data_IF_351443457763
#
_entry.id   IF_351443457763
#
_cell.length_a   1.000
_cell.length_b   1.000
_cell.length_c   1.000
_cell.angle_alpha   90.00
_cell.angle_beta   90.00
_cell.angle_gamma   90.00
#
_symmetry.space_group_name_H-M   'P 1'
#
loop_
_entity.id
_entity.type
_entity.pdbx_description
1 polymer ?
#
# COMPACT_ATOMS: atom_id res chain seq x y z
N UNK A 1 -59.11 -37.73 -38.67
CA UNK A 1 -58.63 -38.79 -37.32
C UNK A 1 -59.74 -38.91 -35.89
N UNK A 2 -59.76 -40.11 -35.89
CA UNK A 2 -60.27 -40.68 -34.23
C UNK A 2 -59.91 -39.56 -33.18
N UNK A 3 -60.71 -39.24 -32.29
CA UNK A 3 -60.35 -38.36 -31.23
C UNK A 3 -59.84 -38.81 -30.36
N UNK A 4 -59.27 -40.13 -30.17
CA UNK A 4 -57.93 -40.57 -29.57
C UNK A 4 -56.07 -40.40 -29.63
N UNK A 5 -56.60 -40.21 -31.41
CA UNK A 5 -54.84 -39.40 -31.85
C UNK A 5 -54.61 -38.33 -31.36
N UNK A 6 -56.02 -37.05 -31.40
CA UNK A 6 -55.74 -35.82 -31.25
C UNK A 6 -55.31 -35.71 -29.33
N UNK A 7 -55.96 -36.68 -28.54
CA UNK A 7 -55.87 -36.85 -27.45
C UNK A 7 -54.34 -37.14 -27.15
N UNK A 8 -53.92 -37.76 -27.69
CA UNK A 8 -52.47 -38.88 -27.75
C UNK A 8 -51.45 -37.63 -28.13
N UNK A 9 -52.01 -36.98 -29.16
CA UNK A 9 -51.39 -35.81 -29.70
C UNK A 9 -50.78 -34.58 -28.66
N UNK A 10 -51.51 -33.89 -28.05
CA UNK A 10 -51.83 -33.56 -27.06
C UNK A 10 -51.38 -33.36 -25.64
N UNK A 11 -51.42 -34.92 -25.56
CA UNK A 11 -50.27 -35.80 -24.11
C UNK A 11 -48.92 -35.97 -24.79
N UNK A 12 -48.67 -35.59 -25.68
CA UNK A 12 -47.54 -35.87 -26.16
C UNK A 12 -46.69 -34.49 -26.37
N UNK A 13 -47.07 -33.49 -26.94
CA UNK A 13 -46.64 -32.13 -27.11
C UNK A 13 -46.54 -31.66 -25.57
N UNK A 14 -47.23 -32.29 -24.51
CA UNK A 14 -47.42 -30.97 -23.19
C UNK A 14 -46.13 -31.96 -22.50
N UNK A 15 -45.82 -33.81 -22.66
CA UNK A 15 -44.51 -34.00 -22.32
C UNK A 15 -43.49 -33.59 -22.79
N UNK A 16 -43.16 -33.20 -23.90
CA UNK A 16 -42.62 -32.54 -24.62
C UNK A 16 -42.03 -31.21 -24.14
N UNK A 17 -42.98 -30.59 -23.71
CA UNK A 17 -43.06 -28.78 -23.44
C UNK A 17 -42.90 -29.17 -21.73
N UNK A 18 -42.43 -29.70 -21.12
CA UNK A 18 -42.40 -30.28 -19.84
C UNK A 18 -40.69 -31.04 -20.07
N UNK A 19 -40.78 -31.45 -20.65
CA UNK A 19 -38.70 -32.08 -20.61
C UNK A 19 -38.00 -31.00 -21.51
N UNK A 20 -38.68 -29.54 -22.46
CA UNK A 20 -37.76 -28.96 -22.76
C UNK A 20 -37.58 -27.46 -21.55
N UNK A 21 -38.87 -27.60 -20.88
CA UNK A 21 -39.10 -26.31 -19.69
C UNK A 21 -37.73 -27.26 -19.05
N UNK A 22 -37.66 -28.14 -18.51
CA UNK A 22 -37.07 -28.84 -17.52
C UNK A 22 -35.45 -28.76 -17.39
N UNK A 23 -35.21 -29.20 -19.30
CA UNK A 23 -33.97 -28.49 -19.46
C UNK A 23 -33.44 -27.14 -19.76
N UNK A 24 -34.54 -26.40 -19.96
CA UNK A 24 -34.18 -24.46 -19.78
C UNK A 24 -33.73 -24.19 -18.25
N UNK A 25 -34.79 -24.56 -17.56
CA UNK A 25 -34.54 -24.85 -15.88
C UNK A 25 -33.30 -25.08 -15.45
N UNK A 26 -32.52 -26.15 -16.04
CA UNK A 26 -31.42 -26.66 -15.45
C UNK A 26 -30.04 -25.92 -15.61
N UNK A 27 -30.14 -25.66 -17.19
CA UNK A 27 -29.20 -24.82 -18.19
C UNK A 27 -29.13 -23.45 -17.54
N UNK A 28 -30.76 -22.80 -16.61
CA UNK A 28 -30.82 -21.30 -16.35
C UNK A 28 -29.92 -21.27 -14.60
N UNK A 29 -30.59 -22.52 -14.10
CA UNK A 29 -29.83 -23.10 -13.00
C UNK A 29 -28.45 -22.50 -12.89
N UNK A 30 -27.73 -23.76 -13.65
CA UNK A 30 -26.15 -23.21 -13.68
C UNK A 30 -25.29 -22.14 -14.19
N UNK A 31 -26.29 -21.31 -15.11
CA UNK A 31 -25.98 -19.84 -15.11
C UNK A 31 -26.23 -19.22 -14.12
N UNK A 32 -26.97 -19.10 -13.35
CA UNK A 32 -26.96 -18.58 -12.03
C UNK A 32 -26.65 -18.89 -11.04
N UNK A 33 -26.16 -20.23 -11.13
CA UNK A 33 -24.71 -20.87 -10.19
C UNK A 33 -23.72 -19.80 -10.32
N UNK A 34 -23.22 -19.78 -11.56
CA UNK A 34 -21.74 -19.21 -12.13
C UNK A 34 -21.95 -17.46 -12.02
N UNK A 35 -22.91 -16.87 -12.48
CA UNK A 35 -22.96 -15.55 -11.83
C UNK A 35 -22.94 -15.54 -10.63
N UNK A 36 -23.52 -16.21 -9.45
CA UNK A 36 -23.30 -15.92 -8.00
C UNK A 36 -21.86 -15.99 -7.37
N UNK A 37 -21.17 -17.11 -8.17
CA UNK A 37 -19.48 -17.32 -8.06
C UNK A 37 -18.86 -15.82 -8.49
N UNK A 38 -19.24 -15.79 -9.95
CA UNK A 38 -18.92 -14.25 -10.05
C UNK A 38 -18.83 -13.18 -8.98
N UNK A 39 -20.49 -12.62 -8.93
CA UNK A 39 -20.58 -11.66 -7.68
C UNK A 39 -19.94 -12.16 -5.91
N UNK A 40 -19.88 -13.38 -6.02
CA UNK A 40 -19.01 -13.34 -5.05
C UNK A 40 -17.20 -12.96 -4.71
N UNK A 41 -17.03 -13.27 -6.34
CA UNK A 41 -15.54 -12.84 -6.77
C UNK A 41 -14.99 -11.68 -6.72
N UNK A 42 -16.47 -11.12 -7.07
CA UNK A 42 -16.42 -9.39 -6.57
C UNK A 42 -16.14 -8.91 -5.05
N UNK A 43 -17.10 -9.69 -4.15
CA UNK A 43 -16.77 -9.01 -3.02
C UNK A 43 -15.35 -9.48 -2.45
N UNK A 44 -14.87 -10.84 -2.83
CA UNK A 44 -13.77 -10.93 -2.36
C UNK A 44 -12.42 -10.38 -2.85
N UNK A 45 -12.76 -9.75 -4.43
CA UNK A 45 -11.56 -8.67 -4.18
C UNK A 45 -11.93 -7.35 -3.49
N UNK A 46 -12.90 -7.02 -2.91
CA UNK A 46 -13.23 -6.05 -2.28
C UNK A 46 -12.32 -6.06 -0.94
N UNK A 47 -12.96 -7.51 -0.51
CA UNK A 47 -12.00 -7.87 0.71
C UNK A 47 -10.56 -7.99 0.92
N UNK A 48 -9.71 -8.19 -0.86
CA UNK A 48 -8.53 -8.22 -0.24
C UNK A 48 -8.22 -7.22 -1.07
N UNK A 49 -8.66 -5.96 -1.33
CA UNK A 49 -8.69 -4.54 -1.21
C UNK A 49 -8.22 -4.04 0.32
N UNK A 50 -9.43 -4.37 0.72
CA UNK A 50 -9.18 -3.87 2.23
C UNK A 50 -7.88 -5.05 3.28
N UNK A 51 -7.33 -5.83 3.03
CA UNK A 51 -6.40 -6.73 3.33
C UNK A 51 -4.97 -5.71 2.74
N UNK A 52 -4.78 -5.02 1.67
CA UNK A 52 -4.05 -4.32 1.30
C UNK A 52 -3.89 -3.44 2.16
N UNK A 53 -4.54 -2.69 2.61
CA UNK A 53 -4.98 -0.73 3.15
C UNK A 53 -4.62 -1.04 4.70
N UNK A 54 -4.50 -2.87 5.04
CA UNK A 54 -4.74 -2.62 6.43
C UNK A 54 -3.20 -3.38 6.45
N UNK A 55 -2.53 -4.02 5.27
CA UNK A 55 -1.47 -4.33 5.71
C UNK A 55 -0.15 -2.77 5.56
N UNK A 56 -0.92 -2.14 4.41
CA UNK A 56 -0.16 -0.59 4.80
C UNK A 56 -0.02 -0.27 5.86
N UNK A 57 -1.20 0.27 6.11
CA UNK A 57 -1.36 0.56 7.90
C UNK A 57 -0.83 0.49 9.25
N UNK A 58 -0.30 -1.24 9.02
CA UNK A 58 0.50 -1.87 9.79
C UNK A 58 2.03 -1.23 9.63
N UNK A 59 2.39 -1.18 8.37
CA UNK A 59 3.46 -0.97 7.65
C UNK A 59 3.57 0.52 8.24
N UNK A 60 2.60 1.42 8.05
CA UNK A 60 2.65 2.69 8.88
C UNK A 60 2.69 2.72 10.22
N UNK A 61 2.33 1.91 10.87
CA UNK A 61 2.05 2.13 12.26
C UNK A 61 3.63 1.14 13.01
N UNK A 62 4.26 0.19 12.38
CA UNK A 62 5.18 -0.56 12.93
C UNK A 62 6.79 -0.71 12.20
N UNK A 63 6.64 0.13 11.08
CA UNK A 63 7.71 0.59 9.97
C UNK A 63 8.34 -1.04 10.17
N UNK A 64 7.63 -2.57 9.73
CA UNK A 64 8.11 -3.64 9.67
C UNK A 64 8.17 -4.05 8.95
N UNK A 65 9.12 -4.41 7.48
CA UNK A 65 9.00 -4.75 6.14
C UNK A 65 8.11 -5.73 6.18
N UNK A 66 7.66 -6.38 6.68
CA UNK A 66 7.43 -7.84 6.71
C UNK A 66 6.11 -7.67 6.61
N UNK A 67 5.55 -6.52 6.19
CA UNK A 67 4.33 -5.91 5.79
C UNK A 67 4.44 -6.15 3.89
N UNK A 68 5.25 -5.56 3.43
CA UNK A 68 5.11 -5.25 2.40
C UNK A 68 5.31 -6.86 1.48
N UNK A 69 5.88 -7.70 2.42
CA UNK A 69 5.89 -9.37 1.44
C UNK A 69 3.86 -10.04 1.98
N UNK A 70 3.27 -9.55 2.70
CA UNK A 70 1.99 -9.46 3.32
C UNK A 70 1.30 -9.12 2.30
N UNK A 71 1.38 -7.54 1.50
CA UNK A 71 1.08 -6.55 0.84
C UNK A 71 1.09 -7.81 -0.54
N UNK A 72 2.67 -7.93 -1.15
CA UNK A 72 2.88 -8.69 -1.95
C UNK A 72 1.98 -10.14 -2.34
N UNK A 73 2.12 -10.79 -1.38
CA UNK A 73 1.29 -12.32 -0.89
C UNK A 73 -0.36 -11.56 -1.42
N UNK A 74 -0.87 -11.12 -0.88
CA UNK A 74 -2.50 -10.60 -1.47
C UNK A 74 -2.29 -10.38 -2.28
N UNK A 75 -1.54 -8.99 -3.20
CA UNK A 75 -1.95 -8.49 -4.11
C UNK A 75 -1.56 -9.95 -5.48
N UNK A 76 -0.80 -10.73 -4.82
CA UNK A 76 -1.33 -12.18 -6.18
C UNK A 76 -2.48 -12.83 -5.98
N UNK A 77 -3.25 -12.73 -4.63
CA UNK A 77 -4.54 -13.73 -4.58
C UNK A 77 -5.46 -12.58 -5.36
N UNK A 78 -5.08 -11.32 -5.49
CA UNK A 78 -5.88 -10.61 -6.16
C UNK A 78 -6.33 -11.10 -7.63
N UNK A 79 -4.87 -10.75 -8.62
CA UNK A 79 -4.83 -11.61 -9.72
C UNK A 79 -4.93 -12.80 -10.07
N UNK A 80 -5.18 -14.10 -9.10
CA UNK A 80 -5.70 -14.83 -8.94
C UNK A 80 -7.41 -15.10 -9.28
N UNK A 81 -8.02 -14.34 -8.36
CA UNK A 81 -9.36 -14.22 -8.33
C UNK A 81 -9.95 -13.22 -9.97
N UNK A 82 -9.10 -12.08 -10.32
CA UNK A 82 -9.08 -11.38 -11.69
C UNK A 82 -9.16 -12.29 -12.51
N UNK A 83 -8.33 -13.56 -12.76
CA UNK A 83 -8.01 -14.42 -13.98
C UNK A 83 -9.31 -14.92 -13.97
N UNK A 84 -9.98 -15.26 -12.74
CA UNK A 84 -10.86 -15.97 -13.19
C UNK A 84 -12.30 -15.46 -13.09
N UNK A 85 -12.29 -14.14 -12.78
CA UNK A 85 -13.62 -13.35 -12.98
C UNK A 85 -13.91 -13.16 -14.34
N UNK A 86 -12.51 -12.71 -14.69
CA UNK A 86 -12.52 -12.26 -16.14
C UNK A 86 -13.11 -13.47 -16.90
N UNK A 87 -12.73 -14.62 -16.93
CA UNK A 87 -12.88 -16.13 -17.54
C UNK A 87 -14.74 -15.81 -17.60
N UNK A 88 -15.00 -15.67 -16.27
CA UNK A 88 -16.66 -15.55 -16.25
C UNK A 88 -17.44 -14.16 -17.15
N UNK A 89 -16.91 -13.33 -17.50
CA UNK A 89 -17.25 -12.19 -17.69
C UNK A 89 -17.34 -12.15 -19.43
N UNK A 90 -16.29 -13.25 -20.07
CA UNK A 90 -15.77 -13.48 -21.67
C UNK A 90 -16.71 -14.66 -21.93
N UNK A 91 -17.11 -15.53 -20.98
CA UNK A 91 -17.73 -16.91 -20.83
C UNK A 91 -19.43 -16.31 -21.22
N UNK A 92 -20.36 -15.48 -20.30
CA UNK A 92 -21.08 -14.37 -20.47
C UNK A 92 -21.31 -13.15 -21.53
N UNK A 93 -20.08 -13.16 -21.96
CA UNK A 93 -20.57 -11.69 -22.77
C UNK A 93 -20.68 -10.26 -21.91
N UNK A 94 -20.23 -10.33 -20.90
CA UNK A 94 -20.11 -8.88 -20.07
C UNK A 94 -18.73 -8.01 -19.98
N UNK A 95 -18.91 -6.92 -20.39
CA UNK A 95 -17.76 -6.28 -20.85
C UNK A 95 -16.56 -6.13 -19.44
N UNK A 96 -15.04 -6.51 -19.92
CA UNK A 96 -14.27 -6.36 -19.08
C UNK A 96 -13.83 -5.62 -19.31
N UNK A 97 -13.84 -3.81 -19.30
CA UNK A 97 -13.62 -2.49 -19.33
C UNK A 97 -13.70 -2.28 -17.86
N UNK A 98 -14.24 -2.82 -16.85
CA UNK A 98 -14.37 -2.74 -15.10
C UNK A 98 -12.93 -3.62 -15.36
N UNK A 99 -12.40 -4.45 -15.20
CA UNK A 99 -11.73 -5.36 -14.84
C UNK A 99 -10.44 -4.96 -15.44
N UNK A 100 -10.21 -4.41 -16.75
CA UNK A 100 -9.30 -3.78 -16.90
C UNK A 100 -8.74 -2.40 -16.33
N UNK A 101 -9.54 -1.98 -15.74
CA UNK A 101 -9.48 -0.41 -15.19
C UNK A 101 -8.98 -0.94 -13.25
N UNK A 102 -9.83 -1.75 -13.06
CA UNK A 102 -9.40 -2.01 -12.03
C UNK A 102 -8.24 -2.64 -11.64
N UNK A 103 -7.35 -3.77 -12.52
CA UNK A 103 -5.94 -4.34 -12.76
C UNK A 103 -5.13 -2.86 -12.74
N UNK A 104 -5.44 -1.73 -13.49
CA UNK A 104 -4.06 -1.24 -13.53
C UNK A 104 -4.37 -0.22 -12.31
N UNK A 105 -5.31 -0.04 -11.88
CA UNK A 105 -5.29 0.61 -10.44
C UNK A 105 -4.85 0.11 -9.34
N UNK A 106 -4.73 -1.23 -9.11
CA UNK A 106 -4.26 -2.14 -8.22
C UNK A 106 -2.73 -2.22 -8.50
N UNK A 107 -2.16 -2.74 -9.99
CA UNK A 107 -0.84 -2.63 -10.06
C UNK A 107 -0.15 -1.19 -10.06
N UNK A 108 -0.90 0.21 -9.82
CA UNK A 108 -0.70 1.15 -9.60
C UNK A 108 -0.26 1.55 -8.20
N UNK A 109 -0.96 1.30 -7.23
CA UNK A 109 -1.45 1.28 -6.61
C UNK A 109 -0.70 0.28 -5.29
N UNK A 110 -0.13 -0.64 -6.09
CA UNK A 110 0.85 -1.68 -5.20
C UNK A 110 2.46 -1.13 -5.27
N UNK A 111 2.64 -0.50 -6.81
CA UNK A 111 4.26 0.26 -7.53
C UNK A 111 4.16 1.66 -6.35
N UNK A 112 3.22 2.15 -5.54
CA UNK A 112 3.01 3.82 -5.01
C UNK A 112 3.33 2.71 -3.61
N UNK A 113 2.69 2.21 -3.00
CA UNK A 113 3.42 1.14 -1.46
C UNK A 113 4.59 0.90 -1.42
N UNK A 114 5.22 0.25 -2.64
CA UNK A 114 6.49 -0.23 -2.99
C UNK A 114 7.35 0.69 -2.43
N UNK A 115 7.43 2.11 -3.35
CA UNK A 115 8.19 3.11 -3.15
C UNK A 115 8.02 3.69 -2.18
N UNK A 116 7.09 4.21 -1.99
CA UNK A 116 6.94 4.52 -0.06
C UNK A 116 7.71 3.63 0.99
N UNK A 117 7.50 2.26 1.04
CA UNK A 117 8.17 1.37 1.76
C UNK A 117 9.86 1.37 1.75
N UNK A 118 10.18 1.65 -0.03
CA UNK A 118 11.74 1.75 -0.25
C UNK A 118 11.86 3.27 0.83
N UNK A 119 11.71 4.33 0.29
CA UNK A 119 11.35 6.16 0.93
C UNK A 119 11.92 5.49 2.28
N UNK A 120 11.17 4.90 2.93
CA UNK A 120 11.04 4.58 4.84
C UNK A 120 12.22 3.71 4.57
N UNK A 121 12.62 3.06 4.02
CA UNK A 121 13.57 2.02 4.54
C UNK A 121 15.09 3.05 4.67
N UNK A 122 14.99 3.79 3.16
CA UNK A 122 16.24 5.19 3.04
C UNK A 122 16.08 6.28 4.36
N UNK A 123 14.98 6.87 4.91
CA UNK A 123 15.07 7.67 5.94
C UNK A 123 15.61 6.87 7.12
N UNK A 124 15.56 5.36 7.42
CA UNK A 124 15.36 4.71 8.10
C UNK A 124 14.11 4.31 9.35
N UNK A 125 13.83 2.66 9.16
CA UNK A 125 12.58 2.17 10.19
C UNK A 125 12.76 1.92 11.28
N UNK A 126 14.04 2.69 12.31
CA UNK A 126 14.17 2.24 13.04
C UNK A 126 15.65 3.60 13.54
N UNK A 127 15.13 4.21 14.76
CA UNK A 127 16.54 5.07 15.25
C UNK A 127 18.12 5.06 14.91
N UNK A 128 18.56 3.57 14.31
CA UNK A 128 19.79 3.55 14.39
C UNK A 128 20.02 3.21 12.79
N UNK A 129 19.34 3.25 11.96
CA UNK A 129 19.23 2.73 10.21
C UNK A 129 18.56 3.89 8.92
N UNK A 130 19.19 3.78 8.32
CA UNK A 130 19.47 5.00 7.46
C UNK A 130 19.74 5.80 7.43
N UNK A 131 19.03 7.51 6.95
CA UNK A 131 19.57 8.59 6.93
C UNK A 131 19.34 9.13 8.23
N UNK A 132 18.44 8.57 9.03
CA UNK A 132 17.69 9.00 10.54
C UNK A 132 19.26 8.25 11.79
N UNK A 133 19.88 7.16 11.42
CA UNK A 133 21.02 6.52 12.37
C UNK A 133 22.53 7.39 11.52
N UNK A 134 22.50 7.63 10.80
CA UNK A 134 23.27 8.18 9.77
C UNK A 134 23.22 9.62 10.92
N UNK A 135 22.36 10.26 10.59
CA UNK A 135 22.47 11.93 11.35
C UNK A 135 22.57 11.32 13.01
N UNK A 136 21.91 10.71 13.55
CA UNK A 136 22.06 10.53 15.27
C UNK A 136 23.88 10.83 15.37
N UNK A 137 24.26 9.55 14.64
CA UNK A 137 25.94 9.71 14.85
C UNK A 137 26.52 10.92 14.80
N UNK A 138 26.15 11.21 13.99
CA UNK A 138 26.66 12.57 13.32
C UNK A 138 26.90 13.71 14.12
N UNK A 139 25.77 13.72 15.19
CA UNK A 139 25.15 14.70 16.23
C UNK A 139 26.03 14.06 17.30
N UNK A 140 25.96 12.86 17.87
CA UNK A 140 26.90 12.19 18.72
C UNK A 140 27.75 12.90 18.62
N UNK A 141 28.86 12.53 17.73
CA UNK A 141 30.08 12.99 17.41
C UNK A 141 30.59 14.33 18.00
N UNK A 142 29.70 15.41 17.28
CA UNK A 142 29.05 16.79 17.00
C UNK A 142 29.32 17.24 18.94
N UNK A 143 28.89 16.79 19.22
CA UNK A 143 28.08 16.80 21.08
C UNK A 143 28.72 16.39 21.60
N UNK A 144 29.99 15.66 21.22
CA UNK A 144 30.78 14.58 22.29
C UNK A 144 32.77 15.97 21.69
N UNK A 145 32.38 16.38 20.70
CA UNK A 145 33.72 17.30 20.47
C UNK A 145 33.07 19.02 20.85
N UNK A 146 31.93 19.11 21.12
CA UNK A 146 31.59 20.54 21.56
C UNK A 146 32.10 20.49 23.57
N UNK A 147 31.41 19.12 23.94
CA UNK A 147 31.75 18.72 25.21
C UNK A 147 32.98 18.90 25.69
N UNK A 148 33.81 18.07 25.00
CA UNK A 148 35.18 18.02 25.02
C UNK A 148 36.19 19.51 25.01
N UNK A 149 35.71 19.93 24.18
CA UNK A 149 36.55 21.82 23.99
C UNK A 149 35.82 22.51 24.82
N UNK A 150 34.61 22.20 25.83
CA UNK A 150 33.70 23.48 26.64
C UNK A 150 33.76 24.74 26.40
N UNK A 151 32.43 24.00 24.92
CA UNK A 151 31.95 25.71 24.31
C UNK A 151 30.38 25.34 24.13
N UNK A 152 29.85 26.46 25.70
CA UNK A 152 28.79 26.28 25.91
C UNK A 152 27.88 27.33 24.56
N UNK A 153 28.34 27.96 24.08
CA UNK A 153 27.81 28.54 22.54
C UNK A 153 27.11 27.56 21.93
N UNK A 154 28.24 27.17 21.35
CA UNK A 154 28.32 25.52 19.91
C UNK A 154 26.66 24.64 21.01
N UNK A 155 27.23 24.52 21.72
CA UNK A 155 26.18 23.41 22.55
C UNK A 155 25.08 24.23 22.95
N UNK A 156 24.36 25.23 23.00
CA UNK A 156 23.46 25.92 22.99
C UNK A 156 22.73 25.82 21.02
N UNK A 157 23.33 26.06 20.37
CA UNK A 157 23.13 25.89 19.22
C UNK A 157 22.46 24.64 18.42
N UNK A 158 23.80 23.73 19.09
CA UNK A 158 23.67 22.58 18.36
C UNK A 158 22.49 21.82 19.26
N UNK A 159 21.93 22.07 20.45
CA UNK A 159 20.73 21.69 21.00
C UNK A 159 19.36 22.55 20.38
N UNK A 160 19.35 23.30 19.60
CA UNK A 160 18.03 24.22 18.93
C UNK A 160 18.45 23.29 17.89
N UNK A 161 19.39 22.98 17.39
CA UNK A 161 19.44 22.29 15.77
C UNK A 161 18.53 21.23 15.97
N UNK A 162 19.21 20.11 17.30
CA UNK A 162 18.06 18.92 17.39
C UNK A 162 16.60 19.15 17.74
N UNK A 163 16.38 20.47 18.11
CA UNK A 163 14.79 20.58 18.31
C UNK A 163 14.25 20.36 17.21
N UNK A 164 14.81 21.56 16.45
CA UNK A 164 14.28 21.66 15.30
C UNK A 164 14.27 20.59 14.31
N UNK A 165 15.73 19.71 14.35
CA UNK A 165 15.08 18.16 13.35
C UNK A 165 14.45 16.92 14.74
N UNK A 166 14.08 17.19 15.03
CA UNK A 166 12.70 16.26 16.17
C UNK A 166 11.68 17.32 15.72
N UNK A 167 11.23 18.13 16.04
CA UNK A 167 10.08 18.91 15.39
C UNK A 167 9.32 18.37 14.28
N UNK A 168 10.78 18.26 12.97
CA UNK A 168 10.13 18.45 11.94
C UNK A 168 10.16 16.64 11.43
N UNK A 169 10.57 15.80 12.44
CA UNK A 169 10.56 14.31 12.15
C UNK A 169 8.98 14.42 13.10
N UNK A 170 8.36 14.74 14.05
CA UNK A 170 7.47 14.81 14.43
C UNK A 170 5.92 15.00 13.69
N UNK A 171 6.55 16.65 13.23
CA UNK A 171 5.06 17.35 12.15
C UNK A 171 5.50 17.13 10.79
N UNK A 172 6.55 17.14 10.25
CA UNK A 172 6.65 17.35 9.13
C UNK A 172 6.23 18.35 8.02
N UNK A 173 6.41 19.77 8.86
CA UNK A 173 6.43 21.08 8.46
C UNK A 173 7.73 21.73 8.29
N UNK A 174 7.58 22.01 7.14
CA UNK A 174 8.82 22.69 6.24
C UNK A 174 9.63 24.19 6.92
N UNK A 175 8.79 24.70 8.15
CA UNK A 175 9.09 25.81 8.67
C UNK A 175 10.19 25.22 9.89
N UNK A 176 10.15 23.74 10.10
CA UNK A 176 11.30 23.78 11.05
C UNK A 176 12.75 23.44 10.36
N UNK A 177 12.44 23.43 9.22
CA UNK A 177 13.35 23.31 8.34
C UNK A 177 14.50 24.38 7.65
N UNK A 178 13.49 25.29 7.79
CA UNK A 178 14.13 27.32 7.65
C UNK A 178 14.55 27.62 8.89
N UNK A 179 13.95 26.83 10.20
CA UNK A 179 14.60 27.49 11.19
C UNK A 179 15.87 26.32 11.78
N UNK A 180 16.04 25.48 11.44
CA UNK A 180 16.92 23.99 10.79
C UNK A 180 18.58 24.90 10.22
N UNK A 181 17.85 25.53 8.99
CA UNK A 181 19.25 26.19 8.15
C UNK A 181 19.59 27.72 8.58
N UNK A 182 18.88 28.27 9.52
CA UNK A 182 19.38 29.81 9.88
C UNK A 182 20.12 29.43 11.17
N UNK A 183 19.97 28.13 12.03
CA UNK A 183 20.54 27.49 13.37
C UNK A 183 21.74 27.16 12.78
N UNK A 184 21.73 26.35 11.65
CA UNK A 184 23.44 25.78 11.17
C UNK A 184 24.17 26.79 10.79
N UNK A 185 23.92 27.83 9.64
CA UNK A 185 24.62 29.12 9.34
C UNK A 185 25.03 29.53 10.68
N UNK A 186 24.46 29.61 11.93
CA UNK A 186 24.52 30.47 13.11
C UNK A 186 25.40 29.78 14.10
N UNK A 187 25.96 28.27 13.70
CA UNK A 187 26.84 27.38 14.47
C UNK A 187 27.62 26.96 13.25
N UNK A 188 27.99 27.42 12.37
CA UNK A 188 29.19 27.61 11.16
C UNK A 188 29.89 28.90 11.58
N UNK A 189 29.10 30.28 11.82
CA UNK A 189 29.82 31.31 12.48
C UNK A 189 30.31 31.09 13.69
N UNK A 190 29.58 30.87 14.85
CA UNK A 190 30.18 30.67 15.56
C UNK A 190 31.16 29.65 15.90
N UNK A 191 31.55 28.31 14.79
CA UNK A 191 32.55 27.70 15.22
C UNK A 191 33.77 28.29 14.62
N UNK A 192 33.85 29.31 13.86
CA UNK A 192 34.73 30.07 12.64
C UNK A 192 35.43 30.93 13.55
N UNK A 193 34.49 31.41 14.00
CA UNK A 193 35.19 32.27 15.70
C UNK A 193 35.68 31.74 16.93
N UNK A 194 35.05 30.34 16.91
CA UNK A 194 35.80 29.72 17.97
C UNK A 194 37.21 29.30 18.02
N UNK A 195 37.40 29.50 19.54
CA UNK A 195 39.30 28.88 19.80
C UNK A 195 39.24 27.77 19.69
N UNK A 196 38.73 26.99 18.64
CA UNK A 196 39.20 25.06 18.71
C UNK A 196 40.27 25.10 17.11
N UNK A 197 41.33 24.68 17.29
CA UNK A 197 42.01 23.58 16.76
C UNK A 197 41.75 23.76 15.28
N UNK A 198 42.23 24.37 14.27
CA UNK A 198 41.54 23.60 13.03
C UNK A 198 41.17 22.37 12.14
N UNK A 199 41.63 21.67 13.10
CA UNK A 199 41.66 20.02 13.16
C UNK A 199 40.55 19.78 13.47
N UNK A 200 40.15 20.37 14.70
CA UNK A 200 38.93 20.06 15.15
C UNK A 200 37.47 20.73 14.73
N UNK A 201 37.61 21.53 13.62
CA UNK A 201 37.01 22.28 12.51
C UNK A 201 36.22 21.54 11.61
N UNK A 202 37.43 20.79 11.32
CA UNK A 202 36.88 19.85 9.85
C UNK A 202 35.59 18.74 10.33
#
# INVERSE_FOLDING_TARGET
MLIRHKLLLSAAVSILSLVAMFGLQRYSSSIQADLSVAAHSVIELENQVLRLRKDEKDFFARLEVGYLEKHKANSSDINAVMHTLRQQFVMYDIPTNALDNFDKSIQHYKQSFETVVQLQQEIGLTPKTGLYGALRLAVHDVEALVKRYDQPNLMVVMLQLRRNEKDFMLRREMSYIEKFDSNINKFQQLLLVSSLDSSAKK
#
